data_IF_847049153087
#
_entry.id   IF_847049153087
#
_cell.length_a   1.000
_cell.length_b   1.000
_cell.length_c   1.000
_cell.angle_alpha   90.00
_cell.angle_beta   90.00
_cell.angle_gamma   90.00
#
_symmetry.space_group_name_H-M   'P 1'
#
loop_
_entity.id
_entity.type
_entity.pdbx_description
1 polymer ?
#
# COMPACT_ATOMS: atom_id res chain seq x y z
N UNK A 1 -11.61 -0.64 -1.29
CA UNK A 1 -11.20 -1.91 -0.40
C UNK A 1 -11.08 -1.39 0.93
N UNK A 2 -11.79 -2.33 2.26
CA UNK A 2 -11.84 -2.07 3.13
C UNK A 2 -11.35 -3.82 3.98
N UNK A 3 -10.51 -2.93 4.70
CA UNK A 3 -9.56 -4.13 6.04
C UNK A 3 -10.05 -3.42 7.71
N UNK A 4 -9.47 -4.65 8.04
CA UNK A 4 -9.84 -4.54 9.95
C UNK A 4 -8.55 -5.23 10.06
N UNK A 5 -8.27 -4.69 11.27
CA UNK A 5 -6.88 -5.66 12.31
C UNK A 5 -7.54 -6.91 12.94
N UNK A 6 -6.65 -8.12 12.17
CA UNK A 6 -7.03 -9.28 12.92
C UNK A 6 -7.30 -9.17 14.19
N UNK A 7 -7.80 -10.46 14.31
CA UNK A 7 -7.58 -10.66 16.37
C UNK A 7 -6.75 -11.05 16.56
N UNK A 8 -6.12 -10.11 17.46
CA UNK A 8 -4.62 -9.87 18.08
C UNK A 8 -4.02 -11.93 18.82
N UNK A 9 -5.42 -12.44 19.26
CA UNK A 9 -5.59 -13.87 19.90
C UNK A 9 -5.75 -14.99 18.83
N UNK A 10 -5.73 -14.47 17.89
CA UNK A 10 -5.21 -15.61 16.41
C UNK A 10 -4.65 -15.50 15.98
N UNK A 11 -3.29 -14.43 16.09
CA UNK A 11 -2.12 -14.25 15.38
C UNK A 11 -0.95 -15.04 16.54
N UNK A 12 0.08 -15.32 15.45
CA UNK A 12 1.37 -16.08 16.39
C UNK A 12 1.62 -14.78 17.05
N UNK A 13 2.80 -15.12 17.77
CA UNK A 13 3.67 -13.99 18.81
C UNK A 13 4.41 -12.46 17.88
N UNK A 14 4.65 -12.99 16.93
CA UNK A 14 5.70 -12.26 15.81
C UNK A 14 4.34 -11.16 15.52
N UNK A 15 2.66 -11.16 14.97
CA UNK A 15 2.39 -10.62 14.44
C UNK A 15 1.54 -10.21 15.52
N UNK A 16 1.45 -10.46 17.01
CA UNK A 16 0.74 -9.98 18.32
C UNK A 16 1.13 -8.70 18.39
N UNK A 17 2.75 -8.95 18.64
CA UNK A 17 3.57 -7.99 18.85
C UNK A 17 3.51 -6.49 17.67
N UNK A 18 3.64 -6.99 16.23
CA UNK A 18 3.68 -6.06 15.18
C UNK A 18 2.10 -5.50 15.56
N UNK A 19 0.60 -5.72 15.44
CA UNK A 19 -0.38 -5.35 15.15
C UNK A 19 -0.46 -4.62 16.86
N UNK A 20 0.35 -5.01 18.30
CA UNK A 20 0.38 -4.41 19.65
C UNK A 20 0.73 -2.75 19.63
N UNK A 21 1.80 -2.72 18.36
CA UNK A 21 2.71 -1.33 18.39
C UNK A 21 2.20 -0.55 17.35
N UNK A 22 1.52 -0.31 16.37
CA UNK A 22 0.63 0.06 15.34
C UNK A 22 -0.40 1.05 16.06
N UNK A 23 -0.32 1.94 15.54
CA UNK A 23 -1.31 3.02 15.62
C UNK A 23 -2.57 3.16 15.24
N UNK A 24 -3.06 1.92 15.26
CA UNK A 24 -4.63 1.36 14.82
C UNK A 24 -4.91 0.64 16.00
N UNK A 25 -6.68 1.51 15.74
CA UNK A 25 -7.41 0.97 16.51
C UNK A 25 -8.36 -1.05 15.98
N UNK A 26 -8.35 -1.54 17.00
CA UNK A 26 -8.26 -2.98 16.49
C UNK A 26 -10.13 -3.01 16.12
N UNK A 27 -10.94 -2.20 16.65
CA UNK A 27 -12.20 -2.46 16.06
C UNK A 27 -12.47 -1.71 14.76
N UNK A 28 -11.76 -0.81 14.27
CA UNK A 28 -11.74 0.22 13.31
C UNK A 28 -11.82 -0.33 11.63
N UNK A 29 -12.44 -0.17 10.98
CA UNK A 29 -12.30 -0.68 9.41
C UNK A 29 -11.57 0.75 9.09
N UNK A 30 -10.52 0.02 7.88
CA UNK A 30 -9.71 1.12 7.78
C UNK A 30 -9.90 0.91 5.95
N UNK A 31 -9.93 1.85 5.02
CA UNK A 31 -10.56 2.19 3.77
C UNK A 31 -8.63 1.70 3.72
N UNK A 32 -8.00 1.31 2.46
CA UNK A 32 -6.71 1.05 2.14
C UNK A 32 -6.66 2.17 0.64
N UNK A 33 -5.54 2.70 1.18
CA UNK A 33 -4.99 3.94 0.30
C UNK A 33 -3.98 3.56 -0.74
N UNK A 34 -3.17 3.20 -0.96
CA UNK A 34 -2.35 1.96 -1.98
C UNK A 34 -2.20 0.62 -1.40
N UNK A 35 -2.35 -0.13 -2.66
CA UNK A 35 -2.22 -1.67 -2.39
C UNK A 35 -1.01 -2.12 -2.80
N UNK A 36 0.12 -2.24 -2.06
CA UNK A 36 1.79 -2.91 -2.56
C UNK A 36 1.52 -4.23 -2.77
N UNK A 37 2.89 -5.12 -3.16
CA UNK A 37 2.61 -6.35 -3.30
C UNK A 37 2.66 -6.73 -1.88
N UNK A 38 2.86 -6.54 -0.79
CA UNK A 38 3.41 -7.24 0.77
C UNK A 38 2.41 -6.25 1.80
N UNK A 39 2.22 -5.13 1.37
CA UNK A 39 2.02 -3.91 2.53
C UNK A 39 0.79 -3.27 1.56
N UNK A 40 -0.70 -2.94 2.61
CA UNK A 40 -0.93 -1.66 2.84
C UNK A 40 -0.46 -0.59 2.98
N UNK A 41 -0.96 0.84 2.42
CA UNK A 41 -0.75 2.21 2.85
C UNK A 41 -2.47 2.52 3.35
N UNK A 42 -2.68 2.92 4.46
CA UNK A 42 -3.83 3.52 5.23
C UNK A 42 -3.55 4.83 5.75
N UNK A 43 -4.70 5.26 5.99
CA UNK A 43 -4.53 6.68 6.94
C UNK A 43 -4.51 6.28 8.14
N UNK A 44 -3.70 5.96 9.38
CA UNK A 44 -3.86 5.51 10.56
C UNK A 44 -4.58 6.29 11.59
N UNK A 45 -4.49 6.28 12.85
CA UNK A 45 -5.78 6.62 13.56
C UNK A 45 -4.87 8.74 14.26
N UNK A 46 -3.60 8.26 13.67
CA UNK A 46 -3.26 10.12 13.64
C UNK A 46 -3.18 10.74 12.12
N UNK A 47 -3.95 10.21 11.61
CA UNK A 47 -4.37 11.08 10.38
C UNK A 47 -3.33 11.34 9.14
N UNK A 48 -2.21 10.05 9.48
CA UNK A 48 -0.78 10.21 8.12
C UNK A 48 -1.18 8.84 7.76
N UNK A 49 -0.68 8.92 6.28
CA UNK A 49 -1.01 7.78 5.56
C UNK A 49 0.28 6.82 6.08
N UNK A 50 0.43 5.57 6.13
CA UNK A 50 2.10 4.37 6.69
C UNK A 50 1.40 3.15 5.91
N UNK A 51 2.68 2.88 6.15
CA UNK A 51 2.48 1.24 5.57
C UNK A 51 2.33 -0.05 6.29
N UNK A 52 1.68 -0.78 6.37
CA UNK A 52 1.28 -1.88 7.00
C UNK A 52 1.15 -3.46 5.85
N UNK A 53 2.04 -4.40 7.00
CA UNK A 53 2.44 -5.51 6.49
C UNK A 53 0.65 -6.30 6.16
N UNK A 54 0.31 -6.76 4.89
CA UNK A 54 -1.09 -7.03 4.21
C UNK A 54 -1.58 -8.55 5.51
N UNK A 55 -0.55 -9.08 5.97
CA UNK A 55 -1.41 -10.09 7.36
C UNK A 55 -1.63 -9.63 8.79
N UNK A 56 -1.27 -8.03 8.76
CA UNK A 56 -2.26 -7.91 9.53
C UNK A 56 -3.75 -7.47 9.59
N UNK A 57 -3.96 -8.22 8.77
CA UNK A 57 -5.19 -7.48 8.20
C UNK A 57 -6.34 -8.97 7.79
N UNK A 58 -7.40 -8.46 8.05
CA UNK A 58 -8.41 -9.29 7.39
C UNK A 58 -9.54 -8.16 6.48
N UNK A 59 -9.55 -9.01 5.23
CA UNK A 59 -10.56 -7.99 4.18
C UNK A 59 -11.79 -7.97 4.41
N UNK A 60 -12.49 -7.01 4.69
CA UNK A 60 -13.71 -6.64 4.95
C UNK A 60 -14.62 -6.56 3.39
N UNK A 61 -13.86 -5.88 2.40
CA UNK A 61 -14.43 -5.70 1.32
C UNK A 61 -13.28 -5.60 0.53
N UNK A 62 -13.08 -6.40 -0.54
CA UNK A 62 -12.16 -6.64 -2.05
C UNK A 62 -12.06 -5.54 -2.48
N UNK A 63 -13.59 -4.58 -2.91
CA UNK A 63 -13.91 -3.77 -3.71
C UNK A 63 -12.68 -2.81 -3.60
N UNK A 64 -12.08 -2.53 -5.14
CA UNK A 64 -10.87 -1.58 -5.51
C UNK A 64 -11.66 -0.27 -5.84
N UNK A 65 -11.57 0.59 -5.41
CA UNK A 65 -12.40 2.40 -5.21
C UNK A 65 -12.81 2.50 -7.33
N UNK A 66 -13.32 3.33 -7.62
CA UNK A 66 -12.73 3.73 -8.88
C UNK A 66 -11.90 4.57 -9.04
N UNK A 67 -11.44 4.73 -10.01
CA UNK A 67 -10.12 5.80 -10.54
C UNK A 67 -8.88 5.56 -9.27
N UNK A 68 -8.50 4.20 -9.14
CA UNK A 68 -7.31 3.65 -8.73
C UNK A 68 -6.95 2.91 -10.13
N UNK A 69 -5.22 2.99 -10.17
CA UNK A 69 -4.76 1.96 -11.64
C UNK A 69 -4.00 1.33 -10.90
N UNK A 70 -3.79 0.69 -11.93
CA UNK A 70 -2.41 -0.06 -11.98
C UNK A 70 -1.18 0.53 -12.37
N UNK A 71 -0.13 0.87 -11.16
CA UNK A 71 1.44 1.90 -11.64
C UNK A 71 2.09 0.20 -11.86
N UNK A 72 2.80 -0.09 -12.43
CA UNK A 72 3.95 -1.34 -12.62
C UNK A 72 5.13 -0.64 -12.65
N UNK A 73 6.12 -0.94 -11.57
CA UNK A 73 7.54 -1.05 -11.17
C UNK A 73 7.88 -1.78 -12.19
N UNK A 74 8.93 -1.52 -12.87
CA UNK A 74 10.35 -2.21 -13.89
C UNK A 74 11.70 -1.94 -12.86
N UNK A 75 11.77 -2.82 -11.64
CA UNK A 75 13.26 -2.82 -11.42
C UNK A 75 13.46 -3.96 -12.10
N UNK A 76 15.19 -3.34 -12.73
CA UNK A 76 15.90 -3.82 -13.39
C UNK A 76 16.55 -5.21 -12.53
N UNK A 77 16.16 -6.12 -12.66
CA UNK A 77 16.64 -7.62 -12.19
C UNK A 77 18.30 -7.79 -12.71
N UNK A 78 18.70 -7.93 -11.95
CA UNK A 78 20.53 -8.07 -11.44
C UNK A 78 20.67 -9.15 -11.70
N UNK A 79 19.58 -10.39 -12.16
CA UNK A 79 19.07 -11.90 -11.96
C UNK A 79 19.67 -12.23 -13.49
N UNK A 80 20.58 -12.53 -14.29
CA UNK A 80 20.35 -13.07 -15.99
C UNK A 80 20.73 -14.48 -15.82
N UNK A 81 19.52 -15.04 -16.81
CA UNK A 81 20.00 -16.47 -17.21
C UNK A 81 20.43 -16.29 -18.59
N UNK A 82 21.28 -17.55 -18.81
CA UNK A 82 21.57 -18.09 -20.12
C UNK A 82 21.34 -19.27 -20.62
N UNK A 83 21.16 -19.46 -22.08
CA UNK A 83 21.10 -20.88 -22.46
C UNK A 83 22.57 -21.22 -22.99
N UNK A 84 22.75 -22.33 -23.61
CA UNK A 84 24.16 -22.34 -23.89
C UNK A 84 24.30 -22.09 -25.37
N UNK A 85 23.26 -21.36 -25.38
CA UNK A 85 23.72 -20.89 -26.96
C UNK A 85 23.73 -19.02 -26.81
N UNK A 86 23.77 -18.71 -25.50
CA UNK A 86 24.09 -17.73 -25.39
C UNK A 86 22.74 -16.46 -25.56
N UNK A 87 22.11 -16.94 -25.18
CA UNK A 87 20.26 -16.05 -25.05
C UNK A 87 20.30 -15.68 -23.59
N UNK A 88 20.54 -14.65 -23.36
CA UNK A 88 20.49 -13.88 -21.89
C UNK A 88 18.90 -13.75 -21.93
N UNK A 89 17.64 -14.10 -20.46
CA UNK A 89 17.24 -13.46 -20.41
C UNK A 89 16.82 -13.03 -18.90
N UNK A 90 15.84 -12.24 -18.51
CA UNK A 90 16.02 -11.65 -16.97
C UNK A 90 13.95 -12.55 -16.53
N UNK A 91 14.49 -12.91 -15.35
CA UNK A 91 13.26 -13.29 -14.74
C UNK A 91 12.47 -11.74 -14.39
N UNK A 92 11.13 -11.47 -15.22
CA UNK A 92 10.19 -10.42 -15.09
C UNK A 92 9.30 -10.95 -13.67
N UNK A 93 9.41 -10.17 -12.84
CA UNK A 93 8.36 -10.30 -11.83
C UNK A 93 7.66 -9.31 -11.90
N UNK A 94 6.27 -9.12 -12.63
CA UNK A 94 5.58 -7.98 -12.63
C UNK A 94 5.13 -7.20 -11.26
N UNK A 95 6.02 -6.36 -10.51
CA UNK A 95 5.67 -5.76 -9.50
C UNK A 95 4.41 -4.34 -9.83
N UNK A 96 3.20 -4.18 -9.53
CA UNK A 96 2.65 -3.44 -9.05
C UNK A 96 1.84 -2.89 -8.00
N UNK A 97 1.47 -1.80 -7.82
CA UNK A 97 0.80 -0.98 -6.76
C UNK A 97 -0.40 -0.64 -7.79
N UNK A 98 -1.37 -0.62 -6.74
CA UNK A 98 -2.62 -0.43 -7.01
C UNK A 98 -3.28 0.93 -6.67
N UNK A 99 -3.09 2.25 -6.80
CA UNK A 99 -3.22 3.52 -6.40
C UNK A 99 -3.99 4.20 -6.89
N UNK A 100 -4.58 5.29 -6.22
CA UNK A 100 -5.34 6.41 -6.32
C UNK A 100 -4.45 7.12 -7.98
N UNK A 101 -5.22 7.29 -8.63
CA UNK A 101 -4.67 8.04 -10.37
C UNK A 101 -4.14 9.54 -9.98
N UNK A 102 -5.01 10.24 -9.09
CA UNK A 102 -3.57 11.33 -8.61
C UNK A 102 -2.19 10.76 -7.50
N UNK A 103 -2.12 9.87 -7.44
CA UNK A 103 -0.95 9.19 -6.86
C UNK A 103 -0.08 8.63 -8.08
N UNK A 104 -0.35 8.81 -9.13
CA UNK A 104 0.61 7.88 -10.27
C UNK A 104 1.85 8.33 -10.66
N UNK A 105 2.62 9.68 -9.84
CA UNK A 105 3.65 9.87 -9.73
C UNK A 105 4.97 8.89 -9.25
N UNK A 106 5.95 8.99 -9.50
CA UNK A 106 6.87 7.87 -8.71
C UNK A 106 7.59 9.21 -7.80
N UNK A 107 7.40 7.66 -6.50
CA UNK A 107 8.04 8.06 -5.43
C UNK A 107 6.76 9.43 -4.63
N UNK A 108 5.35 9.13 -5.17
CA UNK A 108 4.62 10.44 -4.43
C UNK A 108 4.59 10.33 -3.28
N UNK A 109 4.79 9.30 -2.24
CA UNK A 109 4.67 9.30 -0.96
C UNK A 109 6.37 9.72 -0.31
N UNK A 110 7.18 9.65 -0.88
CA UNK A 110 8.48 10.04 -0.58
C UNK A 110 8.33 11.37 -0.71
N UNK A 111 8.26 12.05 -1.85
CA UNK A 111 8.23 14.04 -1.60
C UNK A 111 7.14 14.30 -0.77
N UNK A 112 5.81 13.84 -0.08
CA UNK A 112 4.84 14.05 0.76
C UNK A 112 5.40 13.47 1.81
N UNK A 113 6.40 12.85 2.46
CA UNK A 113 6.70 12.51 3.62
C UNK A 113 8.03 13.88 3.89
N UNK A 114 8.72 13.96 2.67
CA UNK A 114 9.87 15.49 2.61
C UNK A 114 8.83 16.59 2.59
N UNK A 115 7.56 16.92 2.79
CA UNK A 115 6.87 17.93 2.54
C UNK A 115 6.29 18.44 1.69
N UNK A 116 7.41 18.34 0.69
CA UNK A 116 6.97 18.72 -0.84
C UNK A 116 5.35 19.59 -0.77
N UNK A 117 5.12 20.78 -1.29
CA UNK A 117 3.57 21.18 -1.14
C UNK A 117 2.98 20.90 -2.06
N UNK A 118 3.13 20.29 -3.08
CA UNK A 118 2.49 19.68 -4.51
C UNK A 118 1.70 18.57 -3.56
N UNK A 119 2.45 17.32 -3.50
CA UNK A 119 2.08 16.35 -2.79
C UNK A 119 1.28 16.25 -1.63
N UNK A 120 1.80 16.84 -0.89
CA UNK A 120 0.89 17.39 0.58
C UNK A 120 -0.24 17.79 -0.01
N UNK A 121 -0.60 18.63 -0.80
CA UNK A 121 -1.91 19.69 -1.16
C UNK A 121 -2.69 18.27 -1.90
N UNK A 122 -2.28 17.57 -2.97
CA UNK A 122 -2.76 16.31 -3.26
C UNK A 122 -2.87 15.28 -2.38
N UNK A 123 -2.94 14.83 -1.49
CA UNK A 123 -2.69 14.11 -0.31
C UNK A 123 -3.70 14.71 0.24
N UNK A 124 -4.11 15.55 0.60
CA UNK A 124 -4.86 16.90 1.62
C UNK A 124 -6.49 16.61 0.46
N UNK A 125 -6.02 17.09 -0.63
CA UNK A 125 -7.86 16.81 -1.42
C UNK A 125 -7.88 15.66 -2.13
N UNK A 126 -7.30 14.49 -1.75
CA UNK A 126 -8.00 12.91 -2.05
C UNK A 126 -8.93 13.13 -0.30
N UNK A 127 -7.89 12.96 0.10
CA UNK A 127 -8.52 12.51 1.64
C UNK A 127 -9.79 13.42 1.86
N UNK A 128 -9.77 15.03 1.36
CA UNK A 128 -11.32 15.32 1.37
C UNK A 128 -12.25 15.38 0.90
N UNK A 129 -11.73 14.72 -0.21
CA UNK A 129 -12.61 14.14 -1.62
C UNK A 129 -13.54 12.83 -0.99
N UNK A 130 -12.37 11.73 -0.46
CA UNK A 130 -12.90 10.36 -0.01
C UNK A 130 -13.96 10.46 1.09
N UNK A 131 -13.56 11.37 2.61
CA UNK A 131 -14.42 11.97 3.18
C UNK A 131 -16.12 12.38 3.20
N UNK A 132 -15.95 12.77 2.05
CA UNK A 132 -17.61 12.98 1.55
C UNK A 132 -18.20 12.28 1.09
N UNK A 133 -17.56 11.17 0.17
CA UNK A 133 -18.28 10.14 -0.02
C UNK A 133 -19.05 9.14 1.28
N UNK A 134 -18.64 9.08 2.17
CA UNK A 134 -18.82 8.16 3.66
C UNK A 134 -19.82 9.22 3.87
#
# INVERSE_FOLDING_TARGET
>A
MKVKLRNIDECDEFYRRLIGNVDLSHDKIYEVIEIQQSSYRLEGDRKEPALYDKRMFDIVDPTIPEGYIYQFYYEDSEEFHGDEDGFIWRDFEEEYNITPKCFAQRAFFDFYFDKHEEQVAIYNEYIKNRNKLD
#
